data_IF_530309014209
#
_entry.id   IF_530309014209
#
_cell.length_a   1.000
_cell.length_b   1.000
_cell.length_c   1.000
_cell.angle_alpha   90.00
_cell.angle_beta   90.00
_cell.angle_gamma   90.00
#
_symmetry.space_group_name_H-M   'P 1'
#
loop_
_entity.id
_entity.type
_entity.pdbx_description
1 polymer ?
#
# COMPACT_ATOMS: atom_id res chain seq x y z
N UNK A 1 -11.88 0.98 3.55
CA UNK A 1 -10.83 1.54 3.79
C UNK A 1 -11.02 3.04 2.90
N UNK A 2 -10.33 4.13 2.86
CA UNK A 2 -10.58 5.20 2.36
C UNK A 2 -8.95 5.47 1.72
N UNK A 3 -9.40 5.54 0.59
CA UNK A 3 -8.06 5.78 -0.78
C UNK A 3 -7.73 7.08 -1.22
N UNK A 4 -7.24 7.90 -0.01
CA UNK A 4 -6.87 9.06 -0.65
C UNK A 4 -5.80 8.80 -1.61
N UNK A 5 -6.20 9.18 -2.69
CA UNK A 5 -4.67 9.62 -4.25
C UNK A 5 -4.52 10.78 -4.22
N UNK A 6 -3.63 11.52 -3.48
CA UNK A 6 -2.87 12.73 -3.43
C UNK A 6 -1.98 12.98 -5.26
N UNK A 7 -2.61 13.49 -6.06
CA UNK A 7 -1.61 13.34 -7.23
C UNK A 7 -1.27 14.69 -7.49
N UNK A 8 0.06 15.39 -7.64
CA UNK A 8 0.84 16.57 -7.44
C UNK A 8 1.82 16.55 -9.32
N UNK A 9 1.09 16.64 -10.18
CA UNK A 9 2.27 17.20 -11.40
C UNK A 9 3.10 17.90 -11.32
N UNK A 10 4.14 17.63 -11.08
CA UNK A 10 5.62 18.64 -11.36
C UNK A 10 6.69 17.15 -11.33
N UNK A 11 7.55 17.38 -12.86
CA UNK A 11 8.11 16.38 -13.43
C UNK A 11 7.95 14.81 -13.22
N UNK A 12 7.54 14.32 -14.51
CA UNK A 12 8.07 12.88 -15.30
C UNK A 12 8.85 11.95 -14.28
N UNK A 13 8.20 11.55 -12.99
CA UNK A 13 8.28 10.03 -11.99
C UNK A 13 6.97 9.96 -11.31
N UNK A 14 6.63 8.81 -11.90
CA UNK A 14 5.16 8.54 -11.50
C UNK A 14 5.65 7.70 -9.79
N UNK A 15 5.36 8.53 -9.37
CA UNK A 15 5.90 7.92 -7.52
C UNK A 15 4.07 7.48 -6.91
N UNK A 16 4.17 6.10 -7.02
CA UNK A 16 2.46 5.49 -6.16
C UNK A 16 2.73 5.57 -4.95
N UNK A 17 2.44 5.99 -4.13
CA UNK A 17 2.62 5.51 -2.53
C UNK A 17 1.29 5.27 -2.18
N UNK A 18 1.23 3.50 -1.22
CA UNK A 18 -0.07 3.49 -0.63
C UNK A 18 0.86 3.55 1.13
N UNK A 19 -0.40 3.46 1.81
CA UNK A 19 0.22 3.62 3.17
C UNK A 19 -1.44 2.91 3.93
N UNK A 20 -0.65 1.54 4.41
CA UNK A 20 -2.25 0.75 5.09
C UNK A 20 -1.72 0.52 6.31
N UNK A 21 -2.73 1.13 7.55
CA UNK A 21 -2.55 0.88 8.87
C UNK A 21 -3.85 -0.17 9.09
N UNK A 22 -3.16 -1.34 10.01
CA UNK A 22 -3.90 -2.35 10.15
C UNK A 22 -4.01 -2.04 11.82
N UNK A 23 -5.18 -2.40 13.00
CA UNK A 23 -5.35 -2.12 13.73
C UNK A 23 -6.18 -3.61 14.00
N UNK A 24 -5.37 -4.97 14.86
CA UNK A 24 -5.63 -5.70 15.07
C UNK A 24 -6.37 -5.72 16.38
N UNK A 25 -7.61 -6.01 16.76
CA UNK A 25 -7.84 -6.32 18.54
C UNK A 25 -8.34 -7.29 19.04
N UNK A 26 -7.80 -7.84 20.24
CA UNK A 26 -8.30 -9.16 21.02
C UNK A 26 -8.43 -8.56 21.84
N UNK A 27 -8.95 -9.48 22.50
CA UNK A 27 -8.97 -9.71 24.35
C UNK A 27 -8.21 -9.15 25.26
N UNK A 28 -6.75 -9.62 24.72
CA UNK A 28 -5.41 -9.43 25.25
C UNK A 28 -4.63 -8.14 25.30
N UNK A 29 -5.15 -7.28 23.87
CA UNK A 29 -4.83 -6.01 23.74
C UNK A 29 -5.14 -5.53 22.40
N UNK A 30 -3.92 -4.67 21.73
CA UNK A 30 -4.41 -4.18 20.38
C UNK A 30 -3.22 -3.81 19.83
N UNK A 31 -3.22 -4.46 18.38
CA UNK A 31 -1.64 -4.09 17.93
C UNK A 31 -2.17 -2.95 16.60
N UNK A 32 -1.07 -2.32 16.47
CA UNK A 32 -1.83 -1.15 15.19
C UNK A 32 -0.39 -1.41 14.29
N UNK A 33 -0.05 -1.77 13.21
CA UNK A 33 0.75 -2.01 12.17
C UNK A 33 0.63 -1.20 11.05
N UNK A 34 1.63 -0.04 10.51
CA UNK A 34 1.56 0.62 9.39
C UNK A 34 2.46 -0.06 8.24
N UNK A 35 2.14 -0.87 6.97
CA UNK A 35 2.65 -0.99 6.23
C UNK A 35 2.33 0.30 5.21
N UNK A 36 3.69 0.70 4.31
CA UNK A 36 4.01 1.49 3.52
C UNK A 36 4.31 0.82 2.04
N UNK A 37 3.32 0.64 1.10
CA UNK A 37 3.84 0.40 -0.21
C UNK A 37 4.40 1.52 -1.10
N UNK A 38 5.25 1.57 -2.12
CA UNK A 38 5.87 2.53 -2.63
C UNK A 38 5.98 1.70 -4.18
N UNK A 39 5.71 2.36 -5.24
CA UNK A 39 6.43 1.77 -6.49
C UNK A 39 6.46 3.49 -7.37
N UNK A 40 7.46 3.22 -7.98
CA UNK A 40 8.26 4.11 -8.93
C UNK A 40 8.76 3.79 -10.25
N UNK A 41 7.56 4.32 -11.08
CA UNK A 41 8.24 4.59 -12.62
C UNK A 41 8.44 5.33 -13.54
N UNK A 42 9.28 5.19 -14.14
CA UNK A 42 9.94 6.22 -14.93
C UNK A 42 9.49 6.19 -16.20
N UNK A 43 8.44 6.69 -16.93
CA UNK A 43 7.83 6.89 -18.02
C UNK A 43 7.76 7.99 -18.52
N UNK A 44 7.57 7.66 -19.88
CA UNK A 44 7.84 9.00 -21.16
C UNK A 44 6.31 9.60 -20.44
N UNK A 45 6.54 10.91 -21.03
CA UNK A 45 5.74 11.91 -20.85
C UNK A 45 3.86 12.36 -20.96
N UNK A 46 3.68 10.28 -21.43
CA UNK A 46 1.74 10.71 -21.23
C UNK A 46 1.94 8.96 -20.21
N UNK A 47 2.03 8.64 -19.08
CA UNK A 47 1.57 7.44 -18.65
C UNK A 47 -0.27 8.10 -18.66
N UNK A 48 -0.38 6.63 -19.17
CA UNK A 48 -1.99 6.93 -19.37
C UNK A 48 -2.53 6.87 -18.16
N UNK A 49 -4.08 6.54 -18.15
CA UNK A 49 -4.79 6.63 -16.74
C UNK A 49 -4.54 4.78 -16.53
N UNK A 50 -4.67 3.91 -17.46
CA UNK A 50 -4.11 2.76 -17.65
C UNK A 50 -3.38 2.16 -16.91
N UNK A 51 -1.94 3.02 -17.29
CA UNK A 51 -0.55 2.49 -16.21
C UNK A 51 -0.40 3.23 -14.78
N UNK A 52 -0.94 4.32 -14.32
CA UNK A 52 -1.58 4.86 -13.32
C UNK A 52 -2.03 4.06 -12.26
N UNK A 53 -3.05 3.17 -13.18
CA UNK A 53 -4.02 2.32 -11.94
C UNK A 53 -3.23 0.48 -12.15
N UNK A 54 -2.67 0.23 -13.37
CA UNK A 54 -1.95 -0.65 -13.04
C UNK A 54 -0.58 -0.76 -12.27
N UNK A 55 0.15 0.27 -12.15
CA UNK A 55 0.75 0.64 -11.35
C UNK A 55 0.02 0.62 -9.59
N UNK A 56 -0.87 1.46 -9.47
CA UNK A 56 -1.52 1.40 -7.98
C UNK A 56 -1.41 -0.23 -7.98
N UNK A 57 -2.57 -0.78 -8.58
CA UNK A 57 -2.96 -2.23 -8.19
C UNK A 57 -1.58 -3.13 -7.81
N UNK A 58 -0.71 -2.80 -8.76
CA UNK A 58 0.34 -3.73 -8.10
C UNK A 58 0.78 -3.59 -6.68
N UNK A 59 1.27 -1.91 -6.44
CA UNK A 59 1.82 -1.74 -5.50
C UNK A 59 0.78 -2.23 -4.41
N UNK A 60 -0.32 -2.02 -4.29
CA UNK A 60 -1.50 -2.50 -3.53
C UNK A 60 -1.38 -3.72 -3.24
N UNK A 61 -1.81 -4.69 -4.09
CA UNK A 61 -1.21 -6.03 -3.91
C UNK A 61 -0.06 -6.46 -3.44
N UNK A 62 1.19 -5.69 -3.97
CA UNK A 62 2.42 -6.62 -3.04
C UNK A 62 2.36 -5.97 -1.63
N UNK A 63 1.50 -4.88 -0.99
CA UNK A 63 1.50 -4.48 0.45
C UNK A 63 0.31 -5.73 0.58
N UNK A 64 -0.09 -6.03 0.11
CA UNK A 64 -1.89 -6.47 1.16
C UNK A 64 -1.14 -8.25 1.38
N UNK A 65 0.09 -8.92 0.01
CA UNK A 65 0.72 -9.76 -0.28
C UNK A 65 1.54 -9.64 1.39
N UNK A 66 2.10 -8.59 1.79
CA UNK A 66 3.41 -8.82 2.56
C UNK A 66 2.45 -8.35 4.02
N UNK A 67 1.57 -7.94 4.08
CA UNK A 67 0.59 -8.00 5.21
C UNK A 67 -0.10 -9.71 5.58
N UNK A 68 -0.18 -10.27 4.54
CA UNK A 68 -1.13 -11.73 4.39
C UNK A 68 0.46 -12.67 5.02
N UNK A 69 1.82 -12.57 4.77
CA UNK A 69 2.26 -13.00 5.25
C UNK A 69 3.25 -12.47 6.47
N UNK A 70 2.99 -11.32 7.37
CA UNK A 70 3.45 -10.72 8.37
C UNK A 70 3.30 -11.82 9.59
N UNK A 71 4.44 -12.40 10.04
CA UNK A 71 4.77 -13.37 10.86
C UNK A 71 3.82 -12.49 12.01
N UNK A 72 3.97 -11.09 13.02
CA UNK A 72 3.49 -10.74 14.01
C UNK A 72 2.28 -10.95 14.19
N UNK A 73 1.97 -9.98 12.90
CA UNK A 73 0.02 -9.95 12.64
C UNK A 73 -0.23 -11.37 12.62
N UNK A 74 0.23 -12.23 12.02
CA UNK A 74 -0.21 -13.56 12.01
C UNK A 74 -0.16 -14.47 13.23
N UNK A 75 0.69 -14.14 14.40
CA UNK A 75 0.82 -15.03 15.23
C UNK A 75 -0.20 -13.88 16.10
N UNK A 76 -0.34 -13.04 15.91
CA UNK A 76 -1.26 -12.01 17.13
C UNK A 76 -2.48 -12.35 16.67
N UNK A 77 -3.14 -12.98 15.69
CA UNK A 77 -4.07 -13.16 15.32
C UNK A 77 -4.53 -14.70 15.34
N UNK A 78 -3.40 -15.50 15.65
CA UNK A 78 -4.01 -17.01 16.54
C UNK A 78 -3.99 -17.08 17.95
N UNK A 79 -3.52 -16.03 18.99
CA UNK A 79 -3.52 -15.85 20.14
C UNK A 79 -4.85 -15.29 20.60
#
# INVERSE_FOLDING_TARGET
ALVNVKHSVMENQMDAKVILEITAETPQGKLVKTYTGTAKRSGTLSASDSDIEETLNDVVTLTLKEIANDPELRQYMQE
#
